data_IF_044899078655
#
_entry.id   IF_044899078655
#
_cell.length_a   1.000
_cell.length_b   1.000
_cell.length_c   1.000
_cell.angle_alpha   90.00
_cell.angle_beta   90.00
_cell.angle_gamma   90.00
#
_symmetry.space_group_name_H-M   'P 1'
#
loop_
_entity.id
_entity.type
_entity.pdbx_description
1 polymer ?
#
# COMPACT_ATOMS: atom_id res chain seq x y z
N UNK A 1 -32.53 15.38 50.84
CA UNK A 1 -33.46 15.33 49.64
C UNK A 1 -32.15 14.26 48.85
N UNK A 2 -32.39 12.96 48.52
CA UNK A 2 -31.71 12.25 47.87
C UNK A 2 -32.99 11.56 46.99
N UNK A 3 -32.23 10.60 46.11
CA UNK A 3 -32.91 9.79 45.15
C UNK A 3 -33.62 10.70 43.46
N UNK A 4 -32.81 10.98 42.56
CA UNK A 4 -32.98 10.65 41.38
C UNK A 4 -31.97 10.42 40.57
N UNK A 5 -31.03 9.42 40.57
CA UNK A 5 -29.64 9.17 40.05
C UNK A 5 -29.95 7.83 39.67
N UNK A 6 -30.46 6.92 40.19
CA UNK A 6 -30.39 5.27 39.80
C UNK A 6 -31.24 5.17 38.45
N UNK A 7 -32.17 5.49 38.17
CA UNK A 7 -33.13 5.29 37.17
C UNK A 7 -32.05 5.53 35.50
N UNK A 8 -31.86 6.76 35.49
CA UNK A 8 -31.13 6.82 34.46
C UNK A 8 -29.72 6.36 34.05
N UNK A 9 -29.04 5.40 35.02
CA UNK A 9 -28.06 5.06 34.71
C UNK A 9 -28.17 3.42 34.60
N UNK A 10 -29.27 2.84 34.94
CA UNK A 10 -29.67 1.30 34.54
C UNK A 10 -30.32 1.17 33.10
N UNK A 11 -31.32 2.16 32.72
CA UNK A 11 -31.72 2.95 31.21
C UNK A 11 -30.50 2.70 30.19
N UNK A 12 -29.43 3.79 30.49
CA UNK A 12 -28.35 3.76 29.49
C UNK A 12 -27.59 2.60 29.46
N UNK A 13 -27.00 2.31 30.77
CA UNK A 13 -26.47 0.89 30.52
C UNK A 13 -27.09 -0.59 30.12
N UNK A 14 -28.23 -0.34 29.72
CA UNK A 14 -28.89 -1.46 29.47
C UNK A 14 -29.19 -1.50 27.77
N UNK A 15 -29.05 -0.04 27.55
CA UNK A 15 -29.16 0.66 25.80
C UNK A 15 -27.53 -0.04 25.56
N UNK A 16 -26.50 0.41 26.50
CA UNK A 16 -25.16 0.45 25.47
C UNK A 16 -25.16 -1.02 25.78
N UNK A 17 -25.39 -2.03 26.52
CA UNK A 17 -24.99 -3.32 26.64
C UNK A 17 -26.23 -3.87 25.20
N UNK A 18 -27.23 -3.28 24.74
CA UNK A 18 -27.91 -3.71 23.36
C UNK A 18 -26.69 -3.15 22.10
N UNK A 19 -25.95 -2.21 22.18
CA UNK A 19 -25.21 -1.53 21.04
C UNK A 19 -23.75 -2.34 21.11
N UNK A 20 -23.49 -2.86 22.08
CA UNK A 20 -22.53 -3.66 22.34
C UNK A 20 -22.44 -5.29 21.76
N UNK A 21 -23.69 -5.80 21.92
CA UNK A 21 -24.14 -7.21 21.42
C UNK A 21 -24.23 -7.45 19.86
N UNK A 22 -24.61 -5.65 19.37
CA UNK A 22 -25.17 -5.84 18.26
C UNK A 22 -23.47 -5.74 17.52
N UNK A 23 -22.79 -4.55 17.77
CA UNK A 23 -21.42 -4.51 17.74
C UNK A 23 -20.79 -5.63 17.43
N UNK A 24 -20.45 -6.74 18.35
CA UNK A 24 -20.06 -7.67 18.77
C UNK A 24 -20.68 -8.83 17.39
N UNK A 25 -22.05 -8.87 17.10
CA UNK A 25 -22.43 -9.32 16.03
C UNK A 25 -21.71 -9.23 14.74
N UNK A 26 -21.50 -7.66 14.32
CA UNK A 26 -21.30 -7.25 13.55
C UNK A 26 -20.11 -7.89 13.68
N UNK A 27 -18.82 -7.76 14.05
CA UNK A 27 -17.22 -8.31 14.10
C UNK A 27 -17.31 -9.79 13.79
N UNK A 28 -18.24 -10.41 15.11
CA UNK A 28 -18.27 -11.87 14.12
C UNK A 28 -18.57 -12.69 12.62
N UNK A 29 -19.36 -11.48 12.50
CA UNK A 29 -19.63 -11.85 11.04
C UNK A 29 -18.43 -11.27 9.99
N UNK A 30 -17.95 -10.59 10.30
CA UNK A 30 -16.95 -9.83 9.35
C UNK A 30 -15.44 -10.58 9.15
N UNK A 31 -15.33 -10.97 10.80
CA UNK A 31 -13.52 -11.41 11.37
C UNK A 31 -13.56 -12.72 10.59
N UNK A 32 -14.57 -13.58 10.04
CA UNK A 32 -14.09 -15.01 9.25
C UNK A 32 -13.69 -14.15 8.08
N UNK A 33 -14.16 -13.39 7.68
CA UNK A 33 -13.98 -13.10 5.87
C UNK A 33 -12.69 -12.29 5.89
N UNK A 34 -12.54 -11.36 6.74
CA UNK A 34 -10.97 -11.18 6.60
C UNK A 34 -9.99 -10.97 7.46
N UNK A 35 -10.04 -12.40 8.21
CA UNK A 35 -8.90 -13.03 9.06
C UNK A 35 -7.42 -13.45 8.00
N UNK A 36 -7.54 -13.63 7.04
CA UNK A 36 -6.56 -13.73 6.72
C UNK A 36 -5.87 -12.95 5.68
N UNK A 37 -6.19 -11.33 6.00
CA UNK A 37 -5.60 -10.17 5.70
C UNK A 37 -4.77 -9.88 6.72
N UNK A 38 -3.76 -9.06 5.84
CA UNK A 38 -2.89 -8.02 6.98
C UNK A 38 -3.13 -6.80 6.73
N UNK A 39 -3.95 -6.49 6.14
CA UNK A 39 -4.48 -4.94 5.60
C UNK A 39 -5.01 -3.97 7.07
N UNK A 40 -5.16 -2.64 7.27
CA UNK A 40 -5.36 -1.67 7.94
C UNK A 40 -6.68 -1.87 7.39
N UNK A 41 -7.79 -1.82 8.64
CA UNK A 41 -9.38 -1.53 8.40
C UNK A 41 -9.61 -0.36 9.43
N UNK A 42 -9.93 0.78 8.67
CA UNK A 42 -10.77 1.84 9.29
C UNK A 42 -12.59 1.69 9.05
N UNK A 43 -12.77 2.04 10.52
CA UNK A 43 -14.29 2.44 10.85
C UNK A 43 -14.82 3.79 10.50
N UNK A 44 -15.89 3.86 10.33
CA UNK A 44 -16.45 4.83 9.44
C UNK A 44 -18.13 4.95 10.67
N UNK A 45 -17.84 5.62 11.40
CA UNK A 45 -18.87 5.90 12.59
C UNK A 45 -18.58 7.05 13.46
N UNK A 46 -19.79 7.57 14.13
CA UNK A 46 -19.84 7.79 15.23
C UNK A 46 -18.85 7.90 16.77
N UNK A 47 -18.15 8.45 17.19
CA UNK A 47 -17.26 8.38 18.30
C UNK A 47 -17.76 7.31 19.17
N UNK A 48 -18.82 7.30 19.60
CA UNK A 48 -19.32 6.54 20.91
C UNK A 48 -19.78 5.12 20.44
N UNK A 49 -19.91 4.88 19.23
CA UNK A 49 -20.66 3.82 18.54
C UNK A 49 -18.92 3.15 18.39
N UNK A 50 -17.94 3.94 17.71
CA UNK A 50 -16.65 3.47 17.33
C UNK A 50 -16.17 3.06 18.86
N UNK A 51 -15.59 3.48 19.64
CA UNK A 51 -15.33 3.18 21.34
C UNK A 51 -16.01 1.81 21.95
N UNK A 52 -16.89 1.90 21.87
CA UNK A 52 -17.79 0.04 22.04
C UNK A 52 -17.22 -0.68 20.84
N UNK A 53 -16.81 -0.32 19.59
CA UNK A 53 -16.86 -1.19 18.68
C UNK A 53 -15.66 -2.15 18.89
N UNK A 54 -14.37 -1.11 19.36
CA UNK A 54 -12.59 -1.45 19.50
C UNK A 54 -12.75 -2.12 20.73
N UNK A 55 -13.58 -2.03 21.52
CA UNK A 55 -13.75 -3.49 22.88
C UNK A 55 -14.43 -4.93 22.28
N UNK A 56 -14.73 -4.48 21.38
CA UNK A 56 -15.75 -6.17 20.39
C UNK A 56 -14.45 -6.48 19.53
N UNK A 57 -13.99 -5.60 18.94
CA UNK A 57 -13.14 -6.07 17.92
C UNK A 57 -11.75 -7.07 17.86
N UNK A 58 -12.17 -7.89 16.97
CA UNK A 58 -10.96 -9.16 17.21
C UNK A 58 -10.01 -8.93 15.78
N UNK A 59 -9.96 -8.06 15.01
CA UNK A 59 -9.34 -7.76 13.93
C UNK A 59 -7.68 -6.94 14.44
N UNK A 60 -6.80 -7.96 14.05
CA UNK A 60 -5.58 -7.59 14.93
C UNK A 60 -4.97 -5.95 14.28
N UNK A 61 -5.49 -5.67 12.67
CA UNK A 61 -4.95 -4.66 12.33
C UNK A 61 -6.37 -3.04 12.29
N UNK A 62 -7.19 -3.66 13.30
CA UNK A 62 -7.58 -1.98 12.96
C UNK A 62 -7.25 -0.49 13.69
N UNK A 63 -7.25 0.11 13.00
CA UNK A 63 -6.77 1.28 13.06
C UNK A 63 -7.37 1.93 14.16
N UNK A 64 -6.40 2.80 14.90
CA UNK A 64 -6.97 3.42 16.31
C UNK A 64 -7.31 4.79 16.18
N UNK A 65 -7.14 5.09 14.89
CA UNK A 65 -8.40 6.48 14.49
C UNK A 65 -9.42 5.88 13.43
N UNK A 66 -10.47 6.55 13.79
CA UNK A 66 -11.72 6.34 12.70
C UNK A 66 -12.00 7.40 12.21
N UNK A 67 -12.96 7.67 10.70
CA UNK A 67 -13.43 8.08 10.35
C UNK A 67 -15.13 8.98 11.27
N UNK A 68 -15.10 9.69 11.72
CA UNK A 68 -16.04 10.35 12.41
C UNK A 68 -17.18 10.82 11.58
N UNK A 69 -17.96 10.01 11.17
CA UNK A 69 -19.02 10.74 10.23
C UNK A 69 -20.52 10.49 10.58
N UNK A 70 -21.08 11.45 9.94
CA UNK A 70 -23.25 10.84 10.36
C UNK A 70 -23.51 11.04 9.07
N UNK A 71 -23.70 9.79 8.54
CA UNK A 71 -24.39 9.12 7.25
C UNK A 71 -25.83 9.75 7.32
N UNK A 72 -26.20 10.51 7.50
CA UNK A 72 -27.93 10.94 7.32
C UNK A 72 -26.81 12.57 6.61
N UNK A 73 -26.09 13.24 6.74
CA UNK A 73 -25.23 13.99 6.24
C UNK A 73 -24.39 14.49 4.88
N UNK A 74 -23.99 13.39 4.75
CA UNK A 74 -22.78 12.61 3.81
C UNK A 74 -22.90 11.30 3.02
N UNK A 75 -23.22 11.40 1.97
CA UNK A 75 -22.90 10.56 1.12
C UNK A 75 -21.96 9.29 1.07
N UNK A 76 -22.11 8.14 0.41
CA UNK A 76 -21.08 6.75 0.37
C UNK A 76 -19.57 7.57 -0.24
N UNK A 77 -19.65 8.60 -1.06
CA UNK A 77 -18.55 8.67 -1.79
C UNK A 77 -17.77 9.72 -1.25
N UNK A 78 -18.40 11.11 -0.90
CA UNK A 78 -17.25 11.60 0.35
C UNK A 78 -16.90 10.65 1.60
N UNK A 79 -17.48 9.83 2.03
CA UNK A 79 -17.24 9.07 2.76
C UNK A 79 -15.97 8.21 2.92
N UNK A 80 -15.41 7.39 1.37
CA UNK A 80 -14.70 7.28 0.43
C UNK A 80 -13.51 7.79 0.66
N UNK A 81 -13.90 8.87 0.09
CA UNK A 81 -12.92 9.90 -0.22
C UNK A 81 -12.02 10.75 0.81
N UNK A 82 -12.88 11.19 2.05
CA UNK A 82 -12.04 10.86 3.26
C UNK A 82 -11.52 9.56 3.83
N UNK A 83 -12.03 8.68 3.66
CA UNK A 83 -11.78 7.21 4.19
C UNK A 83 -10.23 7.19 3.59
N UNK A 84 -9.57 7.30 2.31
CA UNK A 84 -9.10 7.42 1.25
C UNK A 84 -7.57 8.62 1.97
N UNK A 85 -7.93 9.80 1.97
CA UNK A 85 -7.46 10.52 2.76
C UNK A 85 -6.28 10.39 3.99
N UNK A 86 -6.96 9.50 5.13
CA UNK A 86 -6.80 8.73 5.84
C UNK A 86 -5.65 7.63 5.69
N UNK A 87 -6.29 6.71 4.59
CA UNK A 87 -5.53 5.19 4.74
C UNK A 87 -4.32 5.29 3.59
N UNK A 88 -4.10 6.21 2.59
CA UNK A 88 -3.46 6.27 1.93
C UNK A 88 -2.04 6.73 1.94
N UNK A 89 -1.50 7.41 3.16
CA UNK A 89 -0.44 7.50 3.48
C UNK A 89 0.49 6.10 4.16
N UNK A 90 -0.42 5.23 4.51
CA UNK A 90 -0.32 4.16 5.31
C UNK A 90 0.67 3.17 3.84
N UNK A 91 -0.34 2.98 3.26
CA UNK A 91 0.49 2.09 2.21
C UNK A 91 1.40 2.75 1.46
N UNK A 92 1.38 3.93 1.19
CA UNK A 92 2.71 5.17 0.64
C UNK A 92 4.36 4.85 1.62
N UNK A 93 3.81 4.43 2.61
CA UNK A 93 5.03 4.41 3.73
C UNK A 93 6.34 3.99 3.47
N UNK A 94 5.43 2.31 3.07
CA UNK A 94 6.37 1.68 2.40
C UNK A 94 7.69 1.81 0.94
N UNK A 95 6.94 2.66 0.29
CA UNK A 95 7.20 3.22 -1.26
C UNK A 95 8.20 4.25 -0.73
N UNK A 96 7.71 5.18 0.57
CA UNK A 96 8.53 6.51 0.59
C UNK A 96 9.87 6.08 1.26
N UNK A 97 9.83 5.05 2.32
CA UNK A 97 11.19 4.78 3.00
C UNK A 97 11.97 3.75 2.23
N UNK A 98 11.46 2.97 1.04
CA UNK A 98 12.34 2.77 -0.19
C UNK A 98 13.41 3.65 -0.52
N UNK A 99 12.66 4.46 -0.98
CA UNK A 99 13.17 6.23 -1.59
C UNK A 99 14.35 6.88 -1.03
N UNK A 100 13.86 6.55 -0.03
CA UNK A 100 14.78 7.56 1.18
C UNK A 100 16.15 6.86 1.48
N UNK A 101 15.98 4.98 1.51
CA UNK A 101 17.12 4.51 1.43
C UNK A 101 17.93 4.24 -0.08
N UNK A 102 17.23 4.25 -0.79
CA UNK A 102 18.07 4.45 -2.13
C UNK A 102 18.77 5.82 -2.01
N UNK A 103 18.18 6.97 -1.42
CA UNK A 103 18.89 8.05 -1.74
C UNK A 103 20.16 8.09 -1.02
N UNK A 104 20.05 7.31 0.31
CA UNK A 104 20.63 6.73 1.01
C UNK A 104 22.36 6.19 0.83
N UNK A 105 21.91 5.12 -0.17
CA UNK A 105 23.01 3.99 -0.19
C UNK A 105 23.51 5.15 -2.36
N UNK A 106 23.05 5.89 -2.31
CA UNK A 106 24.01 6.17 -3.80
C UNK A 106 25.47 6.34 -3.36
N UNK A 107 25.48 5.40 -4.53
CA UNK A 107 27.34 5.44 -4.49
C UNK A 107 27.81 4.23 -4.02
N UNK A 108 27.29 3.87 -3.20
CA UNK A 108 27.92 2.63 -2.50
C UNK A 108 27.69 1.28 -2.94
N UNK A 109 27.55 1.04 -4.02
CA UNK A 109 27.20 0.03 -4.95
C UNK A 109 26.05 -0.62 -4.90
N UNK A 110 25.04 0.09 -4.03
CA UNK A 110 23.55 -0.94 -3.68
C UNK A 110 21.91 -0.59 -4.29
N UNK A 111 22.46 0.53 -5.30
CA UNK A 111 21.73 1.45 -6.18
C UNK A 111 22.22 0.82 -7.49
N UNK A 112 20.98 1.05 -8.48
CA UNK A 112 21.57 1.03 -10.00
C UNK A 112 20.67 1.99 -10.37
N UNK A 113 21.18 2.27 -11.85
CA UNK A 113 20.43 3.60 -12.41
C UNK A 113 20.52 2.94 -13.59
N UNK A 114 19.51 2.89 -14.78
CA UNK A 114 19.44 1.97 -16.15
C UNK A 114 19.65 0.83 -16.39
N UNK A 115 18.94 0.60 -17.15
CA UNK A 115 18.47 -1.07 -17.99
C UNK A 115 19.38 -2.03 -18.04
N UNK A 116 20.43 -1.31 -18.45
CA UNK A 116 22.14 -2.12 -18.66
C UNK A 116 22.25 -2.83 -17.12
N UNK A 117 22.50 -1.98 -16.30
CA UNK A 117 22.90 -2.69 -14.87
C UNK A 117 21.43 -3.30 -14.24
N UNK A 118 20.05 -3.15 -14.67
CA UNK A 118 19.41 -3.20 -13.55
C UNK A 118 18.69 -5.10 -14.22
N UNK A 119 18.21 -4.77 -15.70
CA UNK A 119 18.06 -6.05 -16.13
C UNK A 119 18.76 -7.34 -16.14
N UNK A 120 20.17 -7.31 -15.89
CA UNK A 120 20.43 -8.54 -15.28
C UNK A 120 20.66 -8.55 -13.50
N UNK A 121 20.52 -7.21 -13.30
CA UNK A 121 20.56 -8.08 -11.78
C UNK A 121 19.04 -8.35 -11.41
N UNK A 122 17.96 -8.22 -12.37
CA UNK A 122 16.44 -8.08 -11.60
C UNK A 122 16.55 -9.98 -11.80
N UNK A 123 17.33 -10.44 -13.56
CA UNK A 123 17.34 -11.57 -13.73
C UNK A 123 18.26 -12.85 -12.49
N UNK A 124 19.07 -12.27 -11.86
CA UNK A 124 19.81 -12.87 -10.92
C UNK A 124 19.51 -12.50 -9.24
N UNK A 125 18.55 -11.94 -9.14
CA UNK A 125 17.54 -11.59 -7.90
C UNK A 125 18.03 -11.00 -7.45
N UNK A 126 19.31 -10.10 -7.74
CA UNK A 126 19.37 -8.84 -6.86
C UNK A 126 19.33 -7.75 -6.58
N UNK A 127 17.72 -7.77 -7.01
CA UNK A 127 17.13 -6.14 -6.96
C UNK A 127 16.26 -6.67 -6.08
N UNK A 128 16.45 -5.77 -4.71
CA UNK A 128 15.12 -5.51 -3.86
C UNK A 128 14.08 -4.63 -4.20
N UNK A 129 14.22 -3.50 -4.50
CA UNK A 129 13.36 -2.87 -5.08
C UNK A 129 13.17 -2.29 -6.58
N UNK A 130 12.40 -2.18 -6.93
CA UNK A 130 12.85 -1.75 -8.75
C UNK A 130 11.76 -0.68 -8.54
N UNK A 131 12.20 0.55 -9.28
CA UNK A 131 11.06 1.80 -9.47
C UNK A 131 11.62 1.96 -10.53
N UNK A 132 10.15 2.20 -11.44
CA UNK A 132 9.42 2.48 -13.20
C UNK A 132 9.40 3.30 -12.86
N UNK A 133 9.34 4.37 -14.20
CA UNK A 133 8.69 5.86 -14.50
C UNK A 133 7.51 5.11 -14.80
N UNK A 134 6.34 6.25 -14.99
CA UNK A 134 5.01 5.76 -15.50
C UNK A 134 4.71 6.06 -16.59
N UNK A 135 4.03 5.77 -17.31
CA UNK A 135 3.64 6.04 -18.85
C UNK A 135 5.28 5.92 -19.64
N UNK A 136 5.75 5.70 -18.98
CA UNK A 136 7.27 5.56 -20.06
C UNK A 136 7.57 3.69 -20.21
N UNK A 137 8.76 3.53 -20.79
CA UNK A 137 9.31 2.63 -21.22
C UNK A 137 10.27 2.89 -22.04
N UNK A 138 11.32 1.82 -21.76
CA UNK A 138 12.60 1.12 -22.92
C UNK A 138 12.45 0.06 -23.63
N UNK A 139 12.08 0.56 -24.92
CA UNK A 139 11.92 -1.41 -25.70
C UNK A 139 13.28 -1.41 -26.20
N UNK A 140 13.25 -2.91 -26.50
CA UNK A 140 14.69 -3.71 -27.03
C UNK A 140 14.75 -5.15 -26.79
N UNK A 141 15.94 -5.54 -26.71
CA UNK A 141 16.15 -6.80 -26.79
C UNK A 141 16.97 -7.00 -25.77
N UNK A 142 16.87 -8.37 -25.06
CA UNK A 142 18.11 -8.52 -24.18
C UNK A 142 17.86 -10.27 -24.46
N UNK A 143 19.39 -10.06 -24.62
CA UNK A 143 19.90 -11.92 -24.52
C UNK A 143 20.79 -12.39 -23.50
N UNK A 144 19.75 -13.05 -22.21
CA UNK A 144 20.41 -13.53 -21.15
C UNK A 144 21.81 -14.22 -21.09
N UNK A 145 22.18 -15.37 -22.09
CA UNK A 145 23.11 -15.82 -22.38
C UNK A 145 24.28 -15.16 -22.37
N UNK A 146 24.21 -13.92 -22.35
CA UNK A 146 25.53 -12.91 -22.53
C UNK A 146 25.36 -11.62 -21.89
N UNK A 147 24.47 -11.33 -21.36
CA UNK A 147 23.93 -10.33 -20.99
C UNK A 147 23.56 -9.27 -21.98
N UNK A 148 23.63 -9.26 -22.86
CA UNK A 148 23.52 -8.55 -24.32
C UNK A 148 22.60 -7.72 -24.52
N UNK A 149 22.20 -6.32 -24.02
CA UNK A 149 21.03 -5.50 -23.94
C UNK A 149 20.75 -4.58 -25.43
N UNK A 150 20.28 -4.66 -26.53
CA UNK A 150 19.73 -3.81 -27.14
C UNK A 150 18.58 -2.93 -27.01
N UNK A 151 18.99 -1.82 -26.86
CA UNK A 151 17.88 -0.11 -26.52
C UNK A 151 17.21 -0.67 -28.21
N UNK A 152 16.09 -0.33 -28.48
CA UNK A 152 15.87 0.52 -29.75
C UNK A 152 14.54 1.80 -29.56
N UNK A 153 14.81 2.59 -30.66
CA UNK A 153 13.84 4.05 -30.88
C UNK A 153 12.42 3.92 -31.30
N UNK A 154 12.42 2.41 -32.05
CA UNK A 154 10.83 2.11 -32.26
C UNK A 154 10.26 1.41 -30.79
N UNK A 155 9.16 1.69 -31.21
CA UNK A 155 7.72 0.67 -30.07
C UNK A 155 7.91 -0.46 -30.60
N UNK A 156 6.80 -1.26 -29.34
CA UNK A 156 6.46 -2.56 -29.34
C UNK A 156 6.45 -3.43 -31.12
N UNK A 157 7.36 -3.94 -30.95
CA UNK A 157 7.06 -4.88 -32.75
C UNK A 157 7.43 -6.70 -32.22
N UNK A 158 7.05 -6.86 -33.45
CA UNK A 158 7.70 -8.42 -32.98
C UNK A 158 8.57 -8.94 -32.89
N UNK A 159 10.20 -8.13 -32.60
CA UNK A 159 11.51 -7.86 -32.43
C UNK A 159 11.90 -7.10 -31.74
N UNK A 160 10.92 -6.32 -30.93
CA UNK A 160 11.20 -5.61 -29.53
C UNK A 160 10.48 -5.87 -28.22
N UNK A 161 11.19 -6.02 -27.10
CA UNK A 161 10.04 -6.49 -25.89
C UNK A 161 10.12 -5.20 -24.93
N UNK A 162 9.52 -4.81 -24.63
CA UNK A 162 9.51 -3.92 -23.23
C UNK A 162 10.34 -4.54 -21.87
N UNK A 163 11.35 -3.77 -22.15
CA UNK A 163 12.80 -4.33 -21.17
C UNK A 163 12.43 -3.73 -19.58
N UNK A 164 11.18 -2.36 -19.30
CA UNK A 164 10.90 -2.31 -18.15
C UNK A 164 10.21 -3.08 -17.64
N UNK A 165 8.97 -3.38 -18.48
CA UNK A 165 8.12 -4.89 -18.02
C UNK A 165 8.93 -6.15 -17.63
N UNK A 166 10.18 -6.70 -18.38
CA UNK A 166 11.27 -7.74 -18.06
C UNK A 166 11.25 -7.81 -17.19
N UNK A 167 12.04 -6.23 -16.72
CA UNK A 167 12.79 -6.39 -14.81
C UNK A 167 11.45 -6.08 -14.40
N UNK A 168 10.97 -5.76 -14.07
CA UNK A 168 9.53 -5.82 -13.11
C UNK A 168 9.10 -6.86 -13.17
N UNK A 169 8.82 -7.84 -14.59
CA UNK A 169 8.17 -9.16 -14.03
C UNK A 169 9.86 -10.48 -13.25
N UNK A 170 10.73 -9.96 -13.92
CA UNK A 170 11.85 -10.88 -12.91
C UNK A 170 12.26 -10.53 -11.23
N UNK A 171 12.06 -8.92 -11.03
CA UNK A 171 12.24 -8.58 -10.07
C UNK A 171 10.85 -9.14 -8.99
N UNK A 172 9.70 -9.23 -9.63
CA UNK A 172 8.69 -9.55 -8.26
C UNK A 172 8.60 -10.92 -8.38
N UNK A 173 8.87 -11.73 -9.53
CA UNK A 173 8.93 -13.50 -9.34
C UNK A 173 10.07 -13.63 -8.16
N UNK A 174 11.10 -13.13 -8.24
CA UNK A 174 12.45 -13.02 -7.23
C UNK A 174 12.31 -12.94 -5.98
N UNK A 175 10.98 -11.89 -6.09
CA UNK A 175 10.50 -11.42 -4.20
C UNK A 175 10.90 -10.25 -4.08
N UNK A 176 11.64 -9.34 -5.29
CA UNK A 176 11.69 -7.89 -4.86
C UNK A 176 10.19 -6.94 -5.20
N UNK A 177 10.36 -5.88 -4.69
CA UNK A 177 9.34 -5.14 -4.60
C UNK A 177 9.20 -4.14 -6.10
N UNK A 178 8.00 -3.75 -7.02
CA UNK A 178 8.01 -2.66 -7.86
C UNK A 178 6.92 -1.78 -7.45
N UNK A 179 7.75 -0.54 -7.76
CA UNK A 179 6.99 0.98 -7.99
C UNK A 179 6.79 1.39 -8.86
N UNK A 180 5.81 1.80 -9.51
CA UNK A 180 5.74 2.74 -10.11
C UNK A 180 5.11 4.32 -10.22
N UNK A 181 5.97 4.98 -10.59
CA UNK A 181 6.45 6.22 -9.97
C UNK A 181 6.01 7.25 -10.97
N UNK A 182 5.64 8.42 -10.87
CA UNK A 182 5.37 9.51 -11.88
C UNK A 182 7.21 10.02 -12.21
N UNK A 183 7.62 11.00 -12.83
CA UNK A 183 8.79 11.53 -13.34
C UNK A 183 9.57 12.10 -12.08
N UNK A 184 8.64 12.81 -11.74
CA UNK A 184 9.10 13.97 -10.25
C UNK A 184 9.54 13.34 -8.97
N UNK A 185 8.64 12.04 -8.72
CA UNK A 185 9.00 10.79 -7.42
C UNK A 185 10.13 10.46 -7.66
N UNK A 186 10.25 9.98 -9.03
CA UNK A 186 11.57 8.91 -9.29
C UNK A 186 12.67 9.11 -8.53
N UNK A 187 13.51 8.30 -7.98
CA UNK A 187 14.95 8.56 -7.02
C UNK A 187 15.58 9.26 -7.88
N UNK A 188 16.14 8.61 -9.31
CA UNK A 188 16.74 9.75 -10.08
C UNK A 188 15.97 10.21 -11.44
N UNK A 189 15.33 11.15 -11.50
CA UNK A 189 14.65 11.49 -12.58
C UNK A 189 15.36 11.83 -13.80
N UNK A 190 16.29 11.35 -14.20
CA UNK A 190 16.98 11.66 -15.19
C UNK A 190 16.76 9.93 -15.82
N UNK A 191 16.56 9.03 -15.22
CA UNK A 191 16.32 7.51 -15.47
C UNK A 191 15.13 7.19 -15.29
N UNK A 192 14.42 6.45 -16.35
CA UNK A 192 13.21 6.21 -16.12
C UNK A 192 13.27 4.53 -15.40
N UNK A 193 14.06 4.08 -15.49
CA UNK A 193 14.19 2.64 -14.22
C UNK A 193 15.14 3.00 -13.00
N UNK A 194 15.10 3.04 -12.04
CA UNK A 194 16.34 2.98 -10.80
C UNK A 194 16.08 1.39 -9.66
N UNK A 195 16.94 1.21 -9.47
CA UNK A 195 16.77 0.03 -8.32
C UNK A 195 17.76 -0.07 -7.32
N UNK A 196 17.08 -0.49 -6.29
CA UNK A 196 17.88 -0.68 -4.86
C UNK A 196 17.66 -1.58 -4.93
N UNK A 197 19.52 -2.69 -4.56
CA UNK A 197 19.93 -4.24 -4.14
C UNK A 197 19.84 -4.46 -2.79
N UNK A 198 19.67 -5.83 -2.84
CA UNK A 198 19.75 -6.26 -1.42
C UNK A 198 21.08 -6.60 -0.62
N UNK A 199 22.08 -6.65 -1.63
CA UNK A 199 23.43 -6.40 -0.92
C UNK A 199 24.52 -5.66 -2.17
#
# INVERSE_FOLDING_TARGET
GHVMYHGQEAATGKRENEIKKYLRAINDGIAPLIREENRPMLVAAQRPLFDIYREVNSYPNLMGEHLNVNFGDIDIFEVHELAWKMMAPLFDRKRKDKIALFLKEQGTGKTAIGIDKIIPAAFNGRVDTLFCENKSDIFGNYKEENNDITVTQSEENDNTISLMNVAAVKTFINGGEVYLLDKEEMPNPNSRINALYRY
#
